data_IF_106427574255
#
_entry.id   IF_106427574255
#
_cell.length_a   1.000
_cell.length_b   1.000
_cell.length_c   1.000
_cell.angle_alpha   90.00
_cell.angle_beta   90.00
_cell.angle_gamma   90.00
#
_symmetry.space_group_name_H-M   'P 1'
#
loop_
_entity.id
_entity.type
_entity.pdbx_description
1 polymer ?
#
# COMPACT_ATOMS: atom_id res chain seq x y z
N UNK A 1 -15.05 11.03 -7.72
CA UNK A 1 -16.04 10.96 -6.64
C UNK A 1 -16.02 10.22 -5.98
N UNK A 2 -15.22 8.45 -5.74
CA UNK A 2 -15.32 8.38 -4.65
C UNK A 2 -14.12 8.07 -3.81
N UNK A 3 -12.95 8.77 -4.13
CA UNK A 3 -12.04 8.72 -3.25
C UNK A 3 -12.67 10.30 -2.08
N UNK A 4 -13.74 10.61 -2.40
CA UNK A 4 -13.93 11.67 -1.05
C UNK A 4 -15.13 11.20 -0.43
N UNK A 5 -15.72 10.20 -0.51
CA UNK A 5 -16.27 9.27 0.11
C UNK A 5 -15.55 7.85 0.95
N UNK A 6 -14.04 8.17 0.52
CA UNK A 6 -13.27 7.05 1.64
C UNK A 6 -12.54 8.09 2.23
N UNK A 7 -12.13 9.46 1.80
CA UNK A 7 -11.96 10.21 2.50
C UNK A 7 -12.89 11.02 3.91
N UNK A 8 -14.25 11.00 3.23
CA UNK A 8 -15.79 11.34 4.34
C UNK A 8 -15.40 10.00 5.87
N UNK A 9 -14.88 8.74 5.03
CA UNK A 9 -14.78 7.47 6.30
C UNK A 9 -13.80 8.10 7.41
N UNK A 10 -12.61 8.93 7.06
CA UNK A 10 -12.01 9.27 7.54
C UNK A 10 -12.00 10.68 8.81
N UNK A 11 -12.69 11.40 8.11
CA UNK A 11 -12.47 13.11 8.99
C UNK A 11 -14.22 12.85 9.77
N UNK A 12 -13.74 12.91 10.78
CA UNK A 12 -14.51 12.62 11.93
C UNK A 12 -15.51 12.05 12.14
N UNK A 13 -15.42 10.75 12.66
CA UNK A 13 -16.36 10.18 12.94
C UNK A 13 -16.99 10.42 14.39
N UNK A 14 -18.78 10.71 14.41
CA UNK A 14 -19.23 10.94 15.59
C UNK A 14 -20.12 10.45 16.05
N UNK A 15 -20.40 9.22 16.44
CA UNK A 15 -21.63 8.16 16.26
C UNK A 15 -21.70 6.91 17.11
N UNK A 16 -22.51 5.88 17.23
CA UNK A 16 -22.49 4.56 17.36
C UNK A 16 -22.38 4.13 18.66
N UNK A 17 -22.35 2.94 19.07
CA UNK A 17 -22.23 2.66 20.94
C UNK A 17 -21.62 1.27 20.96
N UNK A 18 -21.16 1.10 21.77
CA UNK A 18 -20.03 0.24 22.96
C UNK A 18 -21.05 -0.96 22.76
N UNK A 19 -21.20 -2.23 22.37
CA UNK A 19 -21.66 -3.24 22.35
C UNK A 19 -20.94 -4.56 22.95
N UNK A 20 -20.90 -5.10 24.25
CA UNK A 20 -20.50 -6.31 25.12
C UNK A 20 -21.17 -7.48 24.45
N UNK A 21 -20.33 -8.26 23.88
CA UNK A 21 -21.38 -9.78 23.33
C UNK A 21 -21.87 -10.70 24.50
N UNK A 22 -23.27 -10.38 24.68
CA UNK A 22 -23.06 -11.62 26.29
C UNK A 22 -23.17 -12.90 26.37
N UNK A 23 -23.18 -13.74 25.45
CA UNK A 23 -22.89 -14.55 24.99
C UNK A 23 -21.83 -15.33 23.82
N UNK A 24 -21.00 -16.47 23.19
CA UNK A 24 -20.60 -16.19 22.28
C UNK A 24 -21.22 -16.19 21.05
N UNK A 25 -20.93 -15.33 20.03
CA UNK A 25 -21.89 -15.05 19.25
C UNK A 25 -21.28 -15.23 17.62
N UNK A 26 -21.81 -14.67 16.41
CA UNK A 26 -21.27 -14.64 15.19
C UNK A 26 -20.59 -13.17 15.02
N UNK A 27 -20.35 -13.19 13.94
CA UNK A 27 -20.51 -11.34 13.66
C UNK A 27 -21.63 -11.34 12.62
N UNK A 28 -21.75 -12.19 12.06
CA UNK A 28 -23.24 -12.46 11.38
C UNK A 28 -24.60 -12.23 12.43
N UNK A 29 -24.81 -12.61 13.51
CA UNK A 29 -25.67 -12.75 14.03
C UNK A 29 -26.02 -11.42 14.96
N UNK A 30 -24.41 -10.45 15.32
CA UNK A 30 -24.57 -9.23 15.04
C UNK A 30 -24.69 -8.61 14.60
N UNK A 31 -24.67 -8.71 13.03
CA UNK A 31 -25.37 -7.69 12.08
C UNK A 31 -27.21 -7.79 12.06
N UNK A 32 -27.33 -8.98 12.09
CA UNK A 32 -29.04 -9.33 12.11
C UNK A 32 -29.34 -8.29 13.59
N UNK A 33 -28.54 -8.45 14.77
CA UNK A 33 -29.43 -8.00 15.57
C UNK A 33 -29.47 -6.34 15.81
N UNK A 34 -28.59 -5.66 14.77
CA UNK A 34 -28.42 -4.60 14.99
C UNK A 34 -29.18 -3.71 13.41
N UNK A 35 -28.98 -4.36 12.38
CA UNK A 35 -29.37 -4.59 10.94
C UNK A 35 -30.24 -4.98 10.48
N UNK A 36 -30.84 -5.87 10.92
CA UNK A 36 -32.12 -7.32 10.45
C UNK A 36 -31.75 -7.41 9.28
N UNK A 37 -30.24 -7.83 9.01
CA UNK A 37 -29.84 -8.55 7.97
C UNK A 37 -28.30 -9.13 8.24
N UNK A 38 -27.90 -10.20 7.97
CA UNK A 38 -26.22 -10.38 8.35
C UNK A 38 -25.41 -9.79 7.69
N UNK A 39 -26.03 -9.30 6.21
CA UNK A 39 -24.91 -8.92 5.25
C UNK A 39 -24.33 -7.39 5.43
N UNK A 40 -24.89 -6.92 7.06
CA UNK A 40 -24.02 -5.62 7.21
C UNK A 40 -22.95 -6.29 8.36
N UNK A 41 -22.10 -7.61 8.37
CA UNK A 41 -20.94 -7.74 9.07
C UNK A 41 -19.46 -7.33 8.77
N UNK A 42 -19.72 -6.74 7.69
CA UNK A 42 -18.49 -5.72 6.84
C UNK A 42 -18.51 -5.03 7.65
N UNK A 43 -19.53 -4.00 7.95
CA UNK A 43 -19.65 -2.70 8.45
C UNK A 43 -19.61 -3.03 10.33
N UNK A 44 -20.08 -3.98 10.59
CA UNK A 44 -19.81 -4.36 11.90
C UNK A 44 -17.93 -4.40 12.24
N UNK A 45 -17.76 -5.02 11.66
CA UNK A 45 -16.01 -5.66 11.33
C UNK A 45 -15.05 -4.10 10.79
N UNK A 46 -15.31 -3.78 10.08
CA UNK A 46 -14.89 -2.41 9.81
C UNK A 46 -14.73 -1.28 10.60
N UNK A 47 -15.85 -1.00 11.83
CA UNK A 47 -15.95 -0.15 12.58
C UNK A 47 -15.40 -0.33 13.82
N UNK A 48 -15.62 -1.54 14.55
CA UNK A 48 -14.71 -2.37 15.57
C UNK A 48 -13.61 -2.40 15.35
N UNK A 49 -12.73 -2.82 14.00
CA UNK A 49 -11.18 -2.75 13.97
C UNK A 49 -11.35 -1.53 13.66
N UNK A 50 -11.76 -0.50 13.21
CA UNK A 50 -11.24 1.25 13.67
C UNK A 50 -11.36 1.65 14.61
N UNK A 51 -11.75 0.94 15.61
CA UNK A 51 -12.22 1.41 17.07
C UNK A 51 -11.14 0.60 18.11
N UNK A 52 -10.88 -0.43 17.57
CA UNK A 52 -9.92 -1.28 18.08
C UNK A 52 -8.12 -0.60 18.33
N UNK A 53 -8.09 0.53 16.44
CA UNK A 53 -6.82 1.24 16.90
C UNK A 53 -7.23 2.84 17.93
N UNK A 54 -8.13 3.10 17.92
CA UNK A 54 -8.56 4.10 19.28
C UNK A 54 -8.58 3.81 20.71
N UNK A 55 -9.06 2.64 20.63
CA UNK A 55 -9.11 1.94 22.37
C UNK A 55 -9.07 0.52 22.20
N UNK A 56 -7.87 -0.12 22.51
CA UNK A 56 -7.53 -1.85 21.81
C UNK A 56 -8.07 -2.73 22.91
N UNK A 57 -9.21 -1.79 24.00
CA UNK A 57 -9.79 -2.69 24.32
C UNK A 57 -11.48 -3.07 24.21
N UNK A 58 -11.47 -2.82 22.62
CA UNK A 58 -12.18 -3.42 21.78
C UNK A 58 -11.36 -4.84 21.06
N UNK A 59 -12.32 -5.49 20.62
CA UNK A 59 -11.90 -6.64 19.56
C UNK A 59 -11.32 -6.55 18.38
N UNK A 60 -10.16 -6.86 18.32
CA UNK A 60 -9.56 -7.25 16.99
C UNK A 60 -10.03 -8.42 16.04
N UNK A 61 -10.77 -7.94 14.92
CA UNK A 61 -11.57 -8.89 14.14
C UNK A 61 -10.66 -9.30 12.64
N UNK A 62 -9.83 -10.52 13.16
CA UNK A 62 -8.91 -10.87 12.08
C UNK A 62 -9.82 -11.25 10.81
N UNK A 63 -10.49 -12.51 11.13
CA UNK A 63 -11.45 -13.26 10.45
C UNK A 63 -13.04 -13.29 10.75
N UNK A 64 -13.74 -12.80 9.70
CA UNK A 64 -15.03 -13.10 10.41
C UNK A 64 -15.89 -13.91 10.66
N UNK A 65 -15.16 -15.36 10.02
CA UNK A 65 -16.05 -16.41 10.32
C UNK A 65 -15.59 -17.29 11.30
N UNK A 66 -14.48 -16.44 12.40
CA UNK A 66 -14.51 -16.94 14.08
C UNK A 66 -15.52 -16.64 14.82
N UNK A 67 -15.24 -17.16 15.77
CA UNK A 67 -17.01 -16.96 17.03
C UNK A 67 -16.21 -15.84 17.14
N UNK A 68 -17.04 -14.58 17.96
CA UNK A 68 -17.03 -13.90 18.76
C UNK A 68 -17.47 -14.15 20.06
N UNK A 69 -16.58 -14.51 21.08
CA UNK A 69 -16.27 -14.57 22.46
C UNK A 69 -17.10 -13.75 23.69
N UNK A 70 -17.67 -14.43 24.19
CA UNK A 70 -18.96 -13.80 25.12
C UNK A 70 -17.77 -12.83 25.96
N UNK A 71 -17.93 -11.55 26.39
CA UNK A 71 -17.44 -10.29 26.87
C UNK A 71 -16.33 -9.44 25.83
N UNK A 72 -16.19 -9.96 24.38
CA UNK A 72 -15.97 -9.37 23.81
C UNK A 72 -16.30 -8.11 23.00
N UNK A 73 -15.67 -6.52 23.12
CA UNK A 73 -16.12 -5.39 23.06
C UNK A 73 -16.23 -5.14 21.80
N UNK A 74 -16.69 -4.65 21.18
CA UNK A 74 -17.74 -4.41 19.89
C UNK A 74 -18.01 -2.75 19.64
N UNK A 75 -18.26 -2.64 18.12
CA UNK A 75 -18.66 -0.56 17.87
C UNK A 75 -19.75 -1.28 17.11
N UNK A 76 -20.54 -0.56 17.47
CA UNK A 76 -21.89 -1.06 16.43
C UNK A 76 -21.96 0.49 16.05
N UNK A 77 -22.31 1.20 14.70
CA UNK A 77 -21.97 1.79 13.94
C UNK A 77 -23.47 2.58 13.65
N UNK A 78 -23.84 3.42 13.09
CA UNK A 78 -25.20 4.08 13.05
C UNK A 78 -25.56 3.43 11.79
N UNK A 79 -26.70 3.56 11.27
CA UNK A 79 -27.36 2.81 10.03
C UNK A 79 -26.72 3.93 9.06
N UNK A 80 -26.62 4.94 9.07
CA UNK A 80 -26.70 5.57 8.14
C UNK A 80 -25.34 5.52 7.88
N UNK A 81 -24.26 5.46 8.79
CA UNK A 81 -22.98 5.54 8.16
C UNK A 81 -22.52 3.70 7.73
N UNK A 82 -22.91 2.91 8.26
CA UNK A 82 -23.17 1.17 7.70
C UNK A 82 -23.35 1.35 6.36
N UNK A 83 -24.70 1.80 5.47
CA UNK A 83 -25.59 1.83 4.30
C UNK A 83 -23.72 2.42 3.53
N UNK A 84 -23.59 3.87 4.13
CA UNK A 84 -22.14 4.15 3.20
C UNK A 84 -21.16 3.52 3.42
N UNK A 85 -20.60 2.60 4.30
CA UNK A 85 -19.77 1.75 4.47
C UNK A 85 -20.07 0.82 3.13
N UNK A 86 -21.22 -0.08 2.87
CA UNK A 86 -21.29 -0.55 2.53
C UNK A 86 -21.56 -0.61 1.15
N UNK A 87 -22.15 0.63 0.49
CA UNK A 87 -21.73 1.58 -0.76
C UNK A 87 -20.58 1.43 -0.91
N UNK A 88 -19.45 1.94 -0.12
CA UNK A 88 -18.27 2.33 -0.73
C UNK A 88 -17.16 1.29 -0.73
N UNK A 89 -17.11 0.13 0.29
CA UNK A 89 -16.48 -0.57 1.05
C UNK A 89 -16.60 -2.27 0.47
N UNK A 90 -18.12 -2.43 -0.23
CA UNK A 90 -18.75 -4.08 -0.43
C UNK A 90 -19.11 -4.31 -1.84
N UNK A 91 -20.09 -3.14 -1.74
CA UNK A 91 -21.21 -3.59 -3.04
C UNK A 91 -20.66 -2.71 -4.09
N UNK A 92 -20.09 -1.67 -4.32
CA UNK A 92 -20.11 -1.46 -5.90
C UNK A 92 -18.56 -1.53 -6.04
N UNK A 93 -17.74 -1.97 -5.09
CA UNK A 93 -16.56 -2.63 -5.64
C UNK A 93 -15.87 -3.53 -5.15
N UNK A 94 -15.76 -5.16 -5.20
CA UNK A 94 -16.07 -5.88 -4.26
C UNK A 94 -14.23 -6.71 -4.07
N UNK A 95 -13.26 -5.20 -3.97
CA UNK A 95 -11.75 -5.66 -4.41
C UNK A 95 -11.39 -4.63 -2.84
N UNK A 96 -11.94 -4.24 -1.71
CA UNK A 96 -11.35 -3.54 -0.46
C UNK A 96 -11.43 -3.95 0.64
N UNK A 97 -11.20 -5.53 0.92
CA UNK A 97 -10.59 -5.81 1.90
C UNK A 97 -9.68 -5.18 3.09
N UNK A 98 -9.21 -3.82 2.57
CA UNK A 98 -8.56 -3.43 3.39
C UNK A 98 -9.52 -2.06 4.42
N UNK A 99 -10.65 -2.01 4.18
CA UNK A 99 -11.65 -1.38 4.58
C UNK A 99 -12.26 -2.19 6.16
N UNK A 100 -12.34 -3.35 5.73
CA UNK A 100 -12.64 -4.46 7.01
C UNK A 100 -11.78 -4.50 8.06
N UNK A 101 -10.29 -4.19 7.79
CA UNK A 101 -9.50 -4.25 9.16
C UNK A 101 -9.39 -2.94 9.52
N UNK A 102 -10.51 -1.52 9.55
CA UNK A 102 -10.11 -0.13 9.95
C UNK A 102 -9.04 0.55 9.49
N UNK A 103 -8.73 0.14 8.34
CA UNK A 103 -7.52 0.95 7.84
C UNK A 103 -6.59 0.30 8.05
N UNK A 104 -5.12 0.31 7.95
CA UNK A 104 -4.01 -0.19 8.94
C UNK A 104 -3.05 -1.02 8.11
N UNK A 105 -3.33 -1.57 6.73
CA UNK A 105 -2.56 -2.30 5.53
C UNK A 105 -2.04 -1.10 4.88
N UNK A 106 -0.55 -1.74 4.49
CA UNK A 106 -0.10 -0.75 3.47
C UNK A 106 0.41 -2.12 2.73
N UNK A 107 -0.12 -1.89 1.49
CA UNK A 107 0.71 -3.84 0.54
C UNK A 107 1.77 -3.13 -0.39
N UNK A 108 2.85 -3.33 -0.34
CA UNK A 108 3.89 -2.62 -1.00
C UNK A 108 4.36 -4.03 -2.09
N UNK A 109 4.17 -3.70 -3.23
CA UNK A 109 4.81 -4.31 -4.09
C UNK A 109 6.35 -3.97 -4.54
N UNK A 110 7.26 -4.41 -4.45
CA UNK A 110 8.66 -4.39 -4.92
C UNK A 110 9.47 -5.47 -5.82
N UNK A 111 10.53 -5.43 -6.80
CA UNK A 111 11.64 -6.11 -6.74
C UNK A 111 13.26 -6.47 -5.57
N UNK A 112 13.11 -5.18 -4.90
CA UNK A 112 14.47 -5.21 -3.80
C UNK A 112 14.20 -6.39 -3.09
N UNK A 113 14.78 -7.84 -3.17
CA UNK A 113 14.73 -8.87 -2.25
C UNK A 113 16.13 -9.73 -2.12
N UNK A 114 17.43 -8.60 -2.75
CA UNK A 114 18.84 -9.32 -2.16
C UNK A 114 19.85 -7.80 -1.95
N UNK A 115 20.51 -8.15 -1.01
CA UNK A 115 21.66 -7.46 -0.74
C UNK A 115 20.76 -5.68 -0.24
N UNK A 116 21.80 -4.83 -0.97
CA UNK A 116 21.65 -3.44 -0.18
C UNK A 116 20.05 -3.36 -0.92
N UNK A 117 19.20 -3.77 -1.62
CA UNK A 117 18.21 -3.18 -1.91
C UNK A 117 17.20 -3.90 -0.72
N UNK A 118 17.32 -4.61 -0.41
CA UNK A 118 16.22 -5.01 0.59
C UNK A 118 16.65 -4.45 2.31
N UNK A 119 18.12 -4.04 2.43
CA UNK A 119 17.97 -3.05 3.60
C UNK A 119 17.64 -2.05 2.86
N UNK A 120 18.01 -1.33 2.24
CA UNK A 120 17.21 -0.02 1.99
C UNK A 120 15.53 -0.45 2.08
N UNK A 121 14.90 -0.96 1.33
CA UNK A 121 13.34 -1.00 1.83
C UNK A 121 13.28 -1.08 2.98
N UNK A 122 13.32 -2.25 3.79
CA UNK A 122 13.61 -2.43 5.07
C UNK A 122 13.90 -0.78 6.13
N UNK A 123 14.76 -0.41 5.74
CA UNK A 123 14.94 1.35 6.39
C UNK A 123 13.81 2.18 5.92
N UNK A 124 13.55 2.55 4.59
CA UNK A 124 12.34 2.49 4.40
C UNK A 124 10.94 2.70 5.22
N UNK A 125 11.00 1.15 5.61
CA UNK A 125 9.53 0.44 6.25
C UNK A 125 9.95 1.08 7.77
N UNK A 126 10.81 1.20 8.27
CA UNK A 126 11.50 1.75 9.36
C UNK A 126 10.74 2.99 10.02
N UNK A 127 11.45 4.07 9.27
CA UNK A 127 10.91 5.59 8.83
C UNK A 127 9.33 5.45 9.04
N UNK A 128 8.70 4.48 8.04
CA UNK A 128 7.47 4.61 7.94
C UNK A 128 6.36 4.22 9.18
N UNK A 129 6.78 2.97 9.67
CA UNK A 129 6.33 2.64 11.34
C UNK A 129 6.50 3.49 11.99
N UNK A 130 7.75 4.44 12.47
CA UNK A 130 7.88 5.44 13.46
C UNK A 130 6.87 6.42 13.25
N UNK A 131 6.71 6.79 11.76
CA UNK A 131 5.87 7.89 11.50
C UNK A 131 4.41 7.67 11.76
N UNK A 132 4.06 6.12 11.09
CA UNK A 132 2.58 5.74 11.47
C UNK A 132 2.65 4.18 11.64
N UNK A 133 2.96 4.43 13.20
CA UNK A 133 3.11 3.07 13.98
C UNK A 133 1.64 2.02 13.94
N UNK A 134 0.82 2.74 13.98
CA UNK A 134 -0.83 1.86 13.75
C UNK A 134 -1.19 1.58 12.24
N UNK A 135 -0.41 1.19 11.07
CA UNK A 135 -0.09 1.16 9.87
C UNK A 135 0.83 -0.20 10.12
N UNK A 136 0.48 -1.20 9.48
CA UNK A 136 0.88 -3.05 8.91
C UNK A 136 1.73 -2.90 7.69
N UNK A 137 2.92 -2.53 7.56
CA UNK A 137 3.22 -2.63 5.67
C UNK A 137 3.17 -4.34 5.37
N UNK A 138 2.61 -4.82 4.52
CA UNK A 138 3.22 -6.26 4.03
C UNK A 138 3.87 -5.94 2.85
N UNK A 139 5.00 -6.37 2.88
CA UNK A 139 6.09 -6.58 1.81
C UNK A 139 5.66 -7.26 0.97
N UNK A 140 5.40 -7.10 -0.50
CA UNK A 140 4.81 -8.07 -1.28
C UNK A 140 6.03 -8.03 -2.72
N UNK A 141 6.60 -8.34 -2.14
CA UNK A 141 8.30 -8.60 -3.20
C UNK A 141 8.37 -9.77 -3.84
N UNK A 142 9.13 -9.82 -5.12
CA UNK A 142 8.78 -10.57 -5.93
C UNK A 142 10.30 -10.80 -6.27
N UNK A 143 10.58 -11.54 -6.68
CA UNK A 143 12.40 -11.93 -6.47
C UNK A 143 12.49 -12.18 -8.30
N UNK A 144 13.49 -11.15 -8.84
CA UNK A 144 13.95 -11.55 -10.14
C UNK A 144 14.70 -9.68 -10.45
N UNK A 145 16.11 -9.77 -10.52
CA UNK A 145 16.31 -8.46 -11.20
C UNK A 145 15.30 -7.88 -12.19
N UNK A 146 15.70 -6.43 -12.01
CA UNK A 146 15.22 -5.39 -12.77
C UNK A 146 13.73 -5.58 -13.10
N UNK A 147 12.55 -5.85 -12.00
CA UNK A 147 11.59 -6.42 -11.89
C UNK A 147 10.90 -7.05 -13.50
N UNK A 148 12.09 -7.78 -14.22
CA UNK A 148 11.64 -8.56 -15.17
C UNK A 148 10.26 -9.32 -14.59
N UNK A 149 10.60 -10.42 -13.62
CA UNK A 149 9.46 -11.29 -13.03
C UNK A 149 8.48 -10.53 -12.37
N UNK A 150 8.94 -9.27 -11.48
CA UNK A 150 8.06 -8.35 -11.09
C UNK A 150 6.77 -8.00 -12.10
N UNK A 151 7.46 -7.33 -13.24
CA UNK A 151 6.30 -6.78 -13.99
C UNK A 151 4.80 -7.58 -14.93
N UNK A 152 5.14 -9.17 -14.84
CA UNK A 152 4.81 -9.94 -15.57
C UNK A 152 3.52 -10.15 -14.17
N UNK A 153 3.65 -9.93 -13.01
CA UNK A 153 2.72 -10.48 -12.25
C UNK A 153 2.06 -9.13 -11.64
N UNK A 154 2.90 -8.19 -11.49
CA UNK A 154 1.46 -7.15 -11.01
C UNK A 154 0.68 -6.23 -12.03
N UNK A 155 1.52 -6.38 -13.41
CA UNK A 155 0.50 -6.17 -14.39
C UNK A 155 -0.94 -6.68 -14.65
N UNK A 156 -0.80 -7.98 -14.57
CA UNK A 156 -2.37 -8.92 -14.34
C UNK A 156 -3.14 -8.28 -13.71
N UNK A 157 -2.35 -8.58 -11.89
CA UNK A 157 -3.08 -8.29 -11.03
C UNK A 157 -4.02 -6.79 -10.75
N UNK A 158 -3.27 -5.83 -11.19
CA UNK A 158 -3.64 -4.47 -11.27
C UNK A 158 -5.16 -4.25 -12.56
N UNK A 159 -4.77 -5.38 -13.81
CA UNK A 159 -6.26 -5.80 -14.97
C UNK A 159 -7.47 -6.45 -13.91
N UNK A 160 -7.14 -7.41 -12.85
CA UNK A 160 -8.32 -8.34 -12.37
C UNK A 160 -8.42 -7.27 -10.97
N UNK A 161 -8.29 -5.93 -10.78
CA UNK A 161 -8.76 -5.68 -10.28
C UNK A 161 -8.17 -5.94 -8.39
N UNK A 162 -6.91 -6.29 -8.52
CA UNK A 162 -6.55 -6.62 -7.35
C UNK A 162 -5.29 -6.21 -7.15
N UNK A 163 -4.81 -4.52 -7.07
CA UNK A 163 -3.42 -4.35 -7.45
C UNK A 163 -3.15 -4.17 -5.68
N UNK A 164 -1.31 -4.27 -5.54
CA UNK A 164 -0.58 -3.88 -4.48
C UNK A 164 -1.02 -1.84 -4.42
N UNK A 165 -1.67 -1.58 -2.90
CA UNK A 165 -1.47 -0.18 -2.36
C UNK A 165 -0.40 0.68 -3.20
N UNK A 166 0.62 0.37 -3.35
CA UNK A 166 1.86 1.05 -4.12
C UNK A 166 2.91 0.16 -4.92
N UNK A 167 3.41 0.48 -5.76
CA UNK A 167 4.29 -0.51 -6.30
C UNK A 167 5.75 -0.11 -6.94
N UNK A 168 6.97 -0.76 -7.17
CA UNK A 168 7.79 -0.18 -7.45
C UNK A 168 7.90 -0.13 -9.19
N UNK A 169 8.40 0.84 -10.06
CA UNK A 169 8.54 1.08 -11.29
C UNK A 169 9.55 1.74 -11.31
N UNK A 170 9.86 1.73 -13.03
CA UNK A 170 11.29 2.31 -13.18
C UNK A 170 10.86 3.77 -13.38
N UNK A 171 11.28 4.80 -13.16
CA UNK A 171 11.04 6.04 -13.48
C UNK A 171 11.14 6.39 -15.43
N UNK A 172 10.44 6.99 -16.16
CA UNK A 172 10.64 7.12 -17.68
C UNK A 172 9.24 6.16 -18.13
N UNK A 173 9.42 5.27 -19.02
CA UNK A 173 8.34 4.80 -20.04
C UNK A 173 7.64 3.58 -19.29
N UNK A 174 8.52 3.10 -18.73
CA UNK A 174 8.01 1.99 -17.97
C UNK A 174 6.11 2.02 -17.73
N UNK A 175 5.85 3.25 -17.06
CA UNK A 175 4.52 3.87 -16.69
C UNK A 175 3.76 3.30 -17.70
N UNK A 176 4.15 3.54 -19.39
CA UNK A 176 3.34 3.25 -20.18
C UNK A 176 2.95 1.83 -20.38
N UNK A 177 3.63 0.97 -19.76
CA UNK A 177 3.04 -0.48 -20.03
C UNK A 177 1.73 -0.45 -18.71
N UNK A 178 1.37 0.12 -18.26
CA UNK A 178 0.65 -0.53 -17.04
C UNK A 178 -0.88 0.94 -17.65
N UNK A 179 -0.74 0.73 -18.42
CA UNK A 179 -1.99 2.01 -18.78
C UNK A 179 -2.60 2.98 -18.07
N UNK A 180 -1.44 4.07 -17.40
CA UNK A 180 -2.08 4.58 -15.82
C UNK A 180 -3.09 5.77 -16.19
N UNK A 181 -3.59 5.84 -17.62
CA UNK A 181 -5.14 6.64 -17.25
C UNK A 181 -6.21 6.00 -16.57
N UNK A 182 -6.27 4.96 -16.33
CA UNK A 182 -7.05 3.57 -16.61
C UNK A 182 -7.20 3.24 -15.11
N UNK A 183 -5.78 2.82 -14.83
CA UNK A 183 -5.57 1.82 -13.57
C UNK A 183 -4.46 2.42 -12.06
N UNK A 184 -3.75 4.24 -12.90
CA UNK A 184 -3.37 4.56 -11.60
C UNK A 184 -4.07 5.78 -11.71
N UNK A 185 -2.99 6.58 -10.07
CA UNK A 185 -3.79 8.07 -10.03
C UNK A 185 -2.47 8.91 -10.92
N UNK A 186 -2.86 9.94 -11.15
CA UNK A 186 -1.92 11.14 -11.20
C UNK A 186 -1.36 12.04 -10.02
N UNK A 187 -0.29 12.14 -9.72
CA UNK A 187 0.84 12.45 -8.44
C UNK A 187 0.69 14.19 -8.33
N UNK A 188 -0.31 14.82 -9.39
CA UNK A 188 0.06 16.39 -9.86
C UNK A 188 -0.20 17.12 -8.50
N UNK A 189 -1.30 16.77 -7.51
CA UNK A 189 -1.44 17.51 -6.50
C UNK A 189 -0.57 17.06 -5.35
N UNK A 190 -0.16 16.24 -5.56
CA UNK A 190 0.60 15.57 -4.16
C UNK A 190 2.64 16.32 -4.66
N UNK A 191 2.59 16.46 -5.98
CA UNK A 191 3.64 17.49 -6.44
C UNK A 191 3.83 18.80 -5.99
N UNK A 192 2.75 19.41 -6.46
CA UNK A 192 2.74 20.88 -5.99
C UNK A 192 2.21 20.79 -4.12
N UNK A 193 1.83 20.01 -3.63
CA UNK A 193 1.27 20.13 -2.00
C UNK A 193 2.76 20.04 -1.16
N UNK A 194 3.65 19.13 -1.91
CA UNK A 194 5.06 18.85 -1.23
C UNK A 194 6.16 19.58 -2.17
N UNK A 195 6.21 20.66 -2.99
CA UNK A 195 7.03 21.36 -3.36
C UNK A 195 7.66 20.75 -4.39
N UNK A 196 7.59 19.53 -5.03
CA UNK A 196 9.22 18.21 -5.41
C UNK A 196 9.44 19.03 -6.30
N UNK A 197 9.05 20.16 -7.20
CA UNK A 197 9.40 20.46 -8.22
C UNK A 197 10.48 21.34 -8.01
N UNK A 198 10.56 21.27 -6.58
CA UNK A 198 11.52 22.82 -6.91
C UNK A 198 12.63 22.24 -6.10
N UNK A 199 12.62 20.67 -5.77
CA UNK A 199 13.27 19.93 -4.64
C UNK A 199 14.19 18.85 -6.07
N UNK A 200 13.58 18.18 -6.98
CA UNK A 200 14.20 17.20 -8.05
C UNK A 200 14.78 18.13 -9.02
N UNK A 201 15.63 17.45 -9.79
CA UNK A 201 16.70 18.13 -10.87
C UNK A 201 15.64 17.69 -11.62
N UNK A 202 15.44 19.07 -13.07
CA UNK A 202 15.12 19.32 -14.24
C UNK A 202 14.89 18.07 -14.99
N UNK A 203 15.68 17.68 -15.17
CA UNK A 203 16.00 16.04 -16.01
C UNK A 203 14.97 14.77 -15.50
N UNK A 204 15.52 14.93 -14.20
CA UNK A 204 14.51 13.52 -13.58
C UNK A 204 12.82 14.32 -13.83
N UNK A 205 12.52 15.09 -13.32
CA UNK A 205 11.04 15.78 -13.43
C UNK A 205 10.61 15.63 -14.91
N UNK A 206 11.33 15.62 -15.77
CA UNK A 206 11.61 15.41 -17.20
C UNK A 206 11.11 14.07 -17.75
N UNK A 207 12.16 13.14 -16.83
CA UNK A 207 11.56 11.60 -17.09
C UNK A 207 10.40 11.28 -16.23
N UNK A 208 10.16 11.59 -15.07
CA UNK A 208 9.01 11.38 -14.70
C UNK A 208 7.37 11.70 -15.63
N UNK A 209 7.72 12.83 -16.02
CA UNK A 209 6.42 13.24 -16.72
C UNK A 209 5.98 11.98 -18.11
N UNK A 210 4.81 11.47 -18.04
CA UNK A 210 4.03 10.72 -18.84
C UNK A 210 2.88 11.58 -19.10
N UNK A 211 2.52 11.67 -20.25
CA UNK A 211 1.34 12.27 -20.50
C UNK A 211 0.99 13.39 -19.87
N UNK A 212 2.07 14.28 -19.55
CA UNK A 212 1.58 15.49 -19.31
C UNK A 212 1.30 15.34 -17.38
N UNK A 213 1.43 14.30 -16.88
CA UNK A 213 1.33 14.08 -15.38
C UNK A 213 2.79 13.12 -14.71
N UNK A 214 2.35 13.54 -13.56
CA UNK A 214 3.40 12.63 -12.57
C UNK A 214 2.80 11.17 -12.15
N UNK A 215 3.56 10.28 -12.48
CA UNK A 215 2.57 8.74 -11.61
C UNK A 215 3.54 8.27 -10.79
N UNK A 216 3.97 8.65 -10.51
CA UNK A 216 5.52 7.96 -9.20
C UNK A 216 6.14 8.94 -8.91
N UNK A 217 6.93 8.60 -7.94
CA UNK A 217 7.61 9.78 -6.87
C UNK A 217 8.78 8.65 -6.50
N UNK A 218 10.12 9.42 -7.51
CA UNK A 218 11.72 8.93 -7.38
C UNK A 218 12.10 8.64 -6.22
N UNK A 219 12.69 7.65 -5.49
CA UNK A 219 13.54 7.28 -4.19
C UNK A 219 14.75 7.15 -4.23
N UNK A 220 15.25 7.08 -5.77
CA UNK A 220 17.06 7.13 -5.41
C UNK A 220 16.95 7.46 -7.29
N UNK A 221 18.69 7.27 -7.59
CA UNK A 221 18.99 7.36 -9.09
C UNK A 221 20.47 6.72 -8.99
N UNK A 222 19.93 5.39 -9.64
CA UNK A 222 21.08 4.28 -9.61
C UNK A 222 22.08 4.76 -10.94
N UNK A 223 23.20 4.55 -11.02
CA UNK A 223 23.97 4.38 -11.84
C UNK A 223 24.64 3.06 -12.77
N UNK A 224 24.15 2.70 -13.85
CA UNK A 224 24.26 1.29 -14.34
C UNK A 224 25.74 1.35 -14.96
N UNK A 225 26.30 2.66 -15.60
CA UNK A 225 27.83 2.18 -16.17
C UNK A 225 28.54 2.59 -14.80
N UNK A 226 28.50 1.37 -14.46
CA UNK A 226 30.04 1.27 -13.47
C UNK A 226 30.56 0.01 -13.42
N UNK A 227 31.97 -0.12 -13.62
CA UNK A 227 33.04 -0.76 -13.43
C UNK A 227 32.97 -1.67 -12.03
N UNK A 228 32.84 -2.41 -11.03
CA UNK A 228 33.37 -2.97 -9.98
C UNK A 228 34.58 -4.02 -10.14
N UNK A 229 35.80 -3.71 -9.57
CA UNK A 229 37.02 -4.57 -9.57
C UNK A 229 37.54 -4.47 -8.15
N UNK A 230 38.20 -5.52 -8.11
CA UNK A 230 38.88 -5.99 -6.83
C UNK A 230 40.29 -5.42 -7.15
N UNK A 231 40.44 -4.47 -6.11
CA UNK A 231 41.80 -3.54 -5.91
C UNK A 231 42.95 -4.68 -5.60
N UNK A 232 42.94 -5.70 -4.77
CA UNK A 232 43.77 -6.58 -4.39
C UNK A 232 43.81 -7.53 -5.56
N UNK A 233 43.39 -7.81 -6.70
CA UNK A 233 43.49 -8.47 -7.70
C UNK A 233 44.11 -7.95 -8.81
N UNK A 234 44.00 -6.40 -8.28
CA UNK A 234 44.57 -5.49 -9.69
C UNK A 234 46.57 -5.69 -9.39
N UNK A 235 46.61 -5.11 -7.88
CA UNK A 235 47.93 -5.44 -7.37
C UNK A 235 48.70 -6.58 -7.38
N UNK A 236 47.96 -7.78 -7.07
CA UNK A 236 48.76 -8.67 -7.42
C UNK A 236 49.22 -9.04 -8.56
N UNK A 237 48.47 -9.05 -9.39
CA UNK A 237 48.72 -8.80 -10.94
C UNK A 237 49.54 -7.96 -11.78
N UNK A 238 50.07 -6.42 -11.35
CA UNK A 238 50.26 -5.36 -11.97
C UNK A 238 49.18 -4.70 -12.84
N UNK A 239 47.95 -4.92 -12.78
CA UNK A 239 46.72 -4.24 -13.10
C UNK A 239 46.21 -2.85 -13.08
N UNK A 240 46.21 -2.38 -13.94
CA UNK A 240 45.65 -1.13 -14.10
C UNK A 240 44.03 -0.68 -14.47
N UNK A 241 42.90 0.06 -13.70
CA UNK A 241 41.83 -0.12 -14.17
C UNK A 241 41.45 0.67 -15.01
N UNK A 242 41.18 0.20 -16.44
CA UNK A 242 41.15 0.39 -18.09
C UNK A 242 40.13 1.67 -17.66
N UNK A 243 40.58 2.95 -18.37
CA UNK A 243 39.75 4.07 -18.86
C UNK A 243 39.15 3.98 -20.32
N UNK A 244 39.90 2.81 -21.21
CA UNK A 244 39.07 2.51 -22.80
C UNK A 244 38.92 1.57 -22.63
N UNK A 245 38.06 0.90 -23.68
CA UNK A 245 37.81 -0.03 -24.42
C UNK A 245 38.38 -1.20 -24.68
N UNK A 246 39.91 -0.69 -25.08
CA UNK A 246 41.52 -1.30 -25.69
C UNK A 246 41.59 -1.57 -24.44
N UNK A 247 41.74 -0.94 -23.33
CA UNK A 247 42.50 -1.18 -21.91
C UNK A 247 41.73 -2.21 -21.78
N UNK A 248 40.16 -2.14 -21.65
CA UNK A 248 39.79 -3.27 -20.90
C UNK A 248 39.83 -5.12 -21.59
N UNK A 249 40.29 -5.09 -22.75
CA UNK A 249 40.61 -6.63 -23.64
C UNK A 249 41.97 -6.67 -23.56
#
# INVERSE_FOLDING_TARGET
MLLGAVMALGQGYVGGHEYVAPETTSLKDVAWEFFETPDYWPAVMGATNRMHLLDPTFLLIENPDLPIEAGSKLWIPPREWADRFMWVCYLDSPAFPACLFGGGQLVVGSWWTAGGEAEGLAALFDIYKREQPDVVIVNATIAGGAGFVFRAVIKPRIIAGNPPDTFQLHAGLEVAGYEPEKYLRPLDELYAMEGWEEVFPKALLDLMRYKGHYWGVPVNIHRSNVLWYSKAIFEEYGLTPPATWEEFF
#
